data_IF_124435429390
#
_entry.id   IF_124435429390
#
_cell.length_a   1.000
_cell.length_b   1.000
_cell.length_c   1.000
_cell.angle_alpha   90.00
_cell.angle_beta   90.00
_cell.angle_gamma   90.00
#
_symmetry.space_group_name_H-M   'P 1'
#
loop_
_entity.id
_entity.type
_entity.pdbx_description
1 polymer ?
#
# COMPACT_ATOMS: atom_id res chain seq x y z
N UNK A 1 -0.20 -15.30 5.61
CA UNK A 1 0.20 -13.86 6.09
C UNK A 1 0.43 -13.16 5.45
N UNK A 2 0.31 -11.63 5.18
CA UNK A 2 1.65 -10.57 4.75
C UNK A 2 1.99 -10.15 5.78
N UNK A 3 3.38 -9.86 5.35
CA UNK A 3 4.64 -9.58 6.44
C UNK A 3 4.47 -8.44 6.51
N UNK A 4 4.07 -7.30 5.77
CA UNK A 4 3.62 -5.81 5.93
C UNK A 4 2.28 -6.00 6.98
N UNK A 5 1.37 -6.05 6.80
CA UNK A 5 0.16 -6.26 7.53
C UNK A 5 0.81 -6.56 9.17
N UNK A 6 1.11 -7.94 9.20
CA UNK A 6 1.79 -8.18 10.68
C UNK A 6 2.58 -7.37 11.18
N UNK A 7 3.83 -6.64 10.47
CA UNK A 7 4.25 -5.39 11.48
C UNK A 7 3.40 -4.24 11.85
N UNK A 8 2.60 -3.83 11.13
CA UNK A 8 1.74 -2.99 11.13
C UNK A 8 0.84 -3.01 12.49
N UNK A 9 0.50 -4.48 12.77
CA UNK A 9 -0.54 -4.74 13.77
C UNK A 9 0.55 -5.01 14.93
N UNK A 10 1.71 -5.25 14.41
CA UNK A 10 2.73 -5.30 16.05
C UNK A 10 2.67 -3.59 16.44
N UNK A 11 3.53 -2.86 15.85
CA UNK A 11 3.04 -1.39 15.97
C UNK A 11 2.01 -0.87 16.38
N UNK A 12 1.29 -1.19 16.05
CA UNK A 12 -0.12 -0.90 16.75
C UNK A 12 -0.22 -1.71 18.15
N UNK A 13 -0.53 -3.00 18.50
CA UNK A 13 -0.16 -3.49 19.76
C UNK A 13 0.72 -2.16 20.78
N UNK A 14 1.85 -2.64 20.42
CA UNK A 14 3.11 -1.65 20.93
C UNK A 14 2.74 -0.43 21.58
N UNK A 15 1.65 0.55 20.54
CA UNK A 15 0.89 1.89 20.76
C UNK A 15 0.45 1.64 21.72
N UNK A 16 -0.88 0.58 22.13
CA UNK A 16 -1.88 0.60 23.06
C UNK A 16 -1.37 -0.13 24.21
N UNK A 17 0.20 -0.32 24.35
CA UNK A 17 0.95 -0.76 25.84
C UNK A 17 1.01 0.17 26.45
N UNK A 18 1.58 1.34 25.26
CA UNK A 18 2.47 2.43 25.65
C UNK A 18 0.97 3.77 26.32
N UNK A 19 -0.06 3.25 25.59
CA UNK A 19 -1.20 4.55 25.85
C UNK A 19 -2.66 3.48 25.72
N UNK A 20 -3.00 3.28 27.01
CA UNK A 20 -4.26 2.29 26.61
C UNK A 20 -5.51 2.94 26.85
N UNK A 21 -5.39 4.25 26.76
CA UNK A 21 -6.34 5.28 27.07
C UNK A 21 -6.78 4.95 25.28
N UNK A 22 -6.40 5.11 24.56
CA UNK A 22 -6.76 4.60 23.28
C UNK A 22 -7.61 3.46 22.61
N UNK A 23 -7.65 2.96 23.54
CA UNK A 23 -9.08 1.91 23.21
C UNK A 23 -10.43 2.75 24.40
N UNK A 24 -10.02 3.73 24.11
CA UNK A 24 -11.83 4.27 24.75
C UNK A 24 -12.13 5.28 23.31
N UNK A 25 -11.38 5.08 22.28
CA UNK A 25 -11.54 6.32 21.54
C UNK A 25 -12.93 5.39 20.50
N UNK A 26 -14.00 6.14 20.30
CA UNK A 26 -14.88 5.50 19.53
C UNK A 26 -14.69 4.71 18.32
N UNK A 27 -13.50 5.27 17.22
CA UNK A 27 -12.98 4.01 16.17
C UNK A 27 -12.38 2.89 16.31
N UNK A 28 -11.76 2.72 17.75
CA UNK A 28 -11.45 1.24 18.49
C UNK A 28 -12.24 0.65 18.98
N UNK A 29 -13.54 1.17 18.71
CA UNK A 29 -14.75 0.27 19.61
C UNK A 29 -15.06 -1.28 19.30
N UNK A 30 -14.50 -1.45 17.61
CA UNK A 30 -14.35 -2.75 17.83
C UNK A 30 -13.58 -3.63 18.06
N UNK A 31 -12.43 -2.76 18.37
CA UNK A 31 -11.28 -3.74 19.07
C UNK A 31 -11.29 -3.98 20.31
N UNK A 32 -12.19 -2.86 20.89
CA UNK A 32 -12.36 -3.12 22.24
C UNK A 32 -13.45 -4.12 22.68
N UNK A 33 -14.42 -4.21 22.21
CA UNK A 33 -15.29 -5.23 22.07
C UNK A 33 -14.39 -6.60 21.52
N UNK A 34 -13.55 -6.78 20.80
CA UNK A 34 -12.49 -8.13 20.73
C UNK A 34 -12.06 -8.36 21.82
N UNK A 35 -11.14 -7.64 22.02
CA UNK A 35 -10.68 -7.45 23.62
C UNK A 35 -11.66 -7.97 25.00
N UNK A 36 -12.56 -7.91 24.96
CA UNK A 36 -13.66 -8.02 26.14
C UNK A 36 -13.93 -9.55 25.90
N UNK A 37 -14.34 -10.05 24.48
CA UNK A 37 -15.03 -11.20 24.30
C UNK A 37 -13.75 -12.61 24.54
N UNK A 38 -12.33 -11.94 24.46
CA UNK A 38 -11.03 -12.57 25.17
C UNK A 38 -11.29 -12.72 26.19
N UNK A 39 -11.68 -11.96 27.32
CA UNK A 39 -12.17 -11.70 28.54
C UNK A 39 -11.04 -10.85 29.06
N UNK A 40 -10.30 -10.22 28.51
CA UNK A 40 -9.34 -8.74 28.56
C UNK A 40 -10.66 -8.01 29.61
N UNK A 41 -10.22 -6.88 30.75
CA UNK A 41 -10.54 -6.25 31.24
C UNK A 41 -9.52 -5.03 30.95
N UNK A 42 -10.28 -3.99 30.61
CA UNK A 42 -9.68 -2.02 30.24
C UNK A 42 -10.10 -1.38 31.31
N UNK A 43 -8.93 -1.34 31.67
CA UNK A 43 -8.90 0.64 33.13
C UNK A 43 -9.84 1.42 32.17
N UNK A 44 -11.11 1.88 32.72
CA UNK A 44 -11.65 3.03 32.65
C UNK A 44 -10.79 3.98 33.66
N UNK A 45 -11.00 5.41 32.68
CA UNK A 45 -10.39 6.21 32.75
C UNK A 45 -11.40 7.54 33.67
N UNK A 46 -11.06 7.50 35.06
CA UNK A 46 -11.80 8.80 35.28
C UNK A 46 -12.34 10.11 34.56
N UNK A 47 -13.25 10.58 34.70
CA UNK A 47 -13.21 11.55 33.80
C UNK A 47 -13.50 12.92 35.06
N UNK A 48 -13.01 14.03 34.78
CA UNK A 48 -12.99 14.85 35.37
C UNK A 48 -14.48 15.75 35.36
N UNK A 49 -15.52 15.80 36.11
CA UNK A 49 -16.61 16.53 36.25
C UNK A 49 -16.76 17.66 35.71
N UNK A 50 -17.82 17.80 34.50
CA UNK A 50 -18.65 18.51 34.03
C UNK A 50 -19.29 19.88 34.83
N UNK A 51 -18.85 21.22 34.46
CA UNK A 51 -20.16 22.57 34.46
C UNK A 51 -20.11 22.81 33.38
N UNK A 52 -21.59 23.12 32.82
CA UNK A 52 -22.06 23.44 31.83
C UNK A 52 -22.51 25.40 32.03
N UNK A 53 -22.99 25.70 30.65
CA UNK A 53 -23.80 27.33 30.59
C UNK A 53 -22.51 28.37 30.08
N UNK A 54 -22.97 29.31 29.58
CA UNK A 54 -24.25 29.55 28.63
C UNK A 54 -24.26 30.79 28.37
N UNK A 55 -23.90 31.48 27.28
CA UNK A 55 -24.29 33.01 26.34
C UNK A 55 -24.11 34.00 26.73
N UNK A 56 -23.76 35.22 26.33
CA UNK A 56 -24.16 36.41 26.27
C UNK A 56 -23.94 37.58 26.91
N UNK A 57 -22.72 38.72 26.46
CA UNK A 57 -23.61 40.43 26.42
C UNK A 57 -23.46 41.18 27.87
N UNK A 58 -22.72 42.12 27.45
CA UNK A 58 -22.56 43.26 28.22
C UNK A 58 -21.88 43.86 29.46
N UNK A 59 -21.16 44.52 29.16
CA UNK A 59 -20.66 45.47 29.92
C UNK A 59 -19.42 46.36 29.99
N UNK A 60 -18.60 47.47 29.80
CA UNK A 60 -18.40 48.56 30.10
C UNK A 60 -16.60 48.31 30.52
N UNK A 61 -15.51 49.04 29.23
CA UNK A 61 -14.50 49.93 29.72
C UNK A 61 -14.93 50.76 30.32
N UNK A 62 -13.78 51.38 31.29
CA UNK A 62 -13.23 52.80 30.41
C UNK A 62 -11.87 52.49 30.67
N UNK A 63 -10.84 53.21 30.00
CA UNK A 63 -9.64 53.98 29.89
C UNK A 63 -8.74 54.15 30.65
N UNK A 64 -7.84 54.60 30.65
CA UNK A 64 -6.50 55.40 29.95
C UNK A 64 -5.44 54.97 30.33
N UNK A 65 -4.71 54.43 29.27
CA UNK A 65 -3.70 56.12 29.02
C UNK A 65 -2.41 56.06 27.79
N UNK A 66 -2.45 56.94 27.34
CA UNK A 66 -1.32 57.35 26.35
C UNK A 66 -0.04 58.07 26.67
N UNK A 67 0.76 57.71 26.39
CA UNK A 67 1.84 59.04 26.57
C UNK A 67 2.78 58.41 25.56
N UNK A 68 3.07 59.51 24.62
CA UNK A 68 4.21 59.46 23.41
C UNK A 68 5.49 59.31 24.20
N UNK A 69 6.38 58.95 23.26
CA UNK A 69 7.37 59.54 23.12
C UNK A 69 8.51 59.04 22.21
N UNK A 70 9.35 59.07 21.17
CA UNK A 70 9.58 59.21 20.06
C UNK A 70 11.49 59.02 20.61
N UNK A 71 11.85 58.36 19.45
CA UNK A 71 12.71 58.61 18.62
C UNK A 71 13.45 57.13 18.17
N UNK A 72 13.65 56.94 17.19
CA UNK A 72 14.58 56.28 16.08
C UNK A 72 16.03 56.19 16.38
N UNK A 73 16.47 55.00 15.59
CA UNK A 73 16.40 53.99 14.86
C UNK A 73 17.55 53.10 15.29
N UNK A 74 17.82 51.83 15.07
CA UNK A 74 18.58 50.89 14.70
C UNK A 74 18.50 49.66 14.43
N UNK A 75 18.83 49.99 12.55
CA UNK A 75 18.89 48.62 11.53
C UNK A 75 19.81 47.86 12.55
N UNK A 76 19.33 46.50 12.53
CA UNK A 76 19.70 44.84 12.40
C UNK A 76 18.64 44.83 10.86
N UNK A 77 20.13 44.64 9.76
CA UNK A 77 19.32 43.62 9.01
C UNK A 77 19.09 42.60 9.65
N UNK A 78 18.46 41.97 9.71
CA UNK A 78 17.83 40.61 9.84
C UNK A 78 17.65 40.17 8.51
N UNK A 79 18.57 39.38 7.70
CA UNK A 79 17.64 38.86 6.71
C UNK A 79 17.22 37.59 7.33
N UNK A 80 15.88 37.84 7.56
CA UNK A 80 14.63 37.41 8.06
C UNK A 80 14.73 36.04 6.75
N UNK A 81 14.97 35.21 6.46
CA UNK A 81 15.06 33.84 5.75
C UNK A 81 13.43 33.55 5.78
N UNK A 82 12.37 33.99 4.76
CA UNK A 82 10.99 33.95 4.69
C UNK A 82 11.34 32.10 4.63
N UNK A 83 11.55 30.89 5.60
CA UNK A 83 11.11 30.10 5.78
C UNK A 83 9.63 29.87 5.71
N UNK A 84 9.30 29.69 4.38
CA UNK A 84 8.05 29.31 3.49
C UNK A 84 7.47 27.98 4.32
N UNK A 85 6.59 28.54 5.52
CA UNK A 85 6.16 27.25 5.72
C UNK A 85 5.21 26.32 5.27
N UNK A 86 5.94 25.32 4.40
CA UNK A 86 5.29 24.69 3.21
C UNK A 86 4.18 23.58 4.02
N UNK A 87 3.19 23.84 3.61
CA UNK A 87 1.80 23.11 4.28
C UNK A 87 2.51 21.59 4.87
N UNK A 88 1.66 20.57 5.55
CA UNK A 88 2.17 19.34 5.91
C UNK A 88 1.68 18.09 4.64
N UNK A 89 1.90 17.55 3.84
CA UNK A 89 1.64 16.88 3.57
C UNK A 89 0.84 15.63 4.20
N UNK A 90 -0.44 15.36 4.26
CA UNK A 90 -1.63 14.82 4.69
C UNK A 90 -2.03 14.15 3.63
N UNK A 91 -2.02 12.04 3.66
CA UNK A 91 -2.89 11.54 3.20
C UNK A 91 -4.15 11.89 3.17
N UNK A 92 -5.04 11.38 2.43
CA UNK A 92 -6.62 11.79 2.28
C UNK A 92 -6.75 10.69 3.18
N UNK A 93 -8.09 10.61 3.91
CA UNK A 93 -8.72 9.38 4.14
C UNK A 93 -9.03 8.52 3.03
N UNK A 94 -9.42 7.28 3.44
CA UNK A 94 -9.88 6.30 2.52
C UNK A 94 -11.03 6.35 2.51
N UNK A 95 -11.40 6.53 0.59
CA UNK A 95 -12.71 6.46 0.45
C UNK A 95 -13.85 5.79 0.72
N UNK A 96 -15.08 6.14 1.52
CA UNK A 96 -15.98 5.63 1.05
C UNK A 96 -17.26 5.05 0.38
N UNK A 97 -16.45 3.50 0.21
CA UNK A 97 -16.70 2.88 -1.26
C UNK A 97 -18.57 2.66 -1.13
N UNK A 98 -19.30 2.46 0.41
CA UNK A 98 -20.78 2.27 0.70
C UNK A 98 -21.56 3.44 0.06
N UNK A 99 -21.06 4.76 -0.25
CA UNK A 99 -21.55 5.85 -0.86
C UNK A 99 -22.35 5.02 -2.26
N UNK A 100 -21.68 3.70 -2.72
CA UNK A 100 -22.55 3.40 -3.99
C UNK A 100 -23.39 2.16 -3.87
N UNK A 101 -23.51 1.85 -2.56
CA UNK A 101 -24.80 1.34 -2.15
C UNK A 101 -25.80 1.80 -2.30
N UNK A 102 -27.24 1.29 -2.58
CA UNK A 102 -28.19 1.59 -2.56
C UNK A 102 -29.60 0.93 -1.83
N UNK A 103 -29.74 1.76 -0.30
CA UNK A 103 -30.68 0.94 0.12
C UNK A 103 -32.56 0.99 -0.47
N UNK A 104 -32.38 2.01 -1.60
CA UNK A 104 -33.31 1.83 -2.82
C UNK A 104 -33.82 0.68 -3.42
N UNK A 105 -32.75 0.02 -3.79
CA UNK A 105 -32.28 -0.72 -4.89
C UNK A 105 -33.72 -2.16 -4.77
N UNK A 106 -34.29 -2.45 -5.45
CA UNK A 106 -35.59 -3.44 -5.00
C UNK A 106 -35.08 -4.58 -5.38
N UNK A 107 -33.82 -5.42 -5.66
CA UNK A 107 -32.85 -6.43 -5.92
C UNK A 107 -31.96 -6.21 -4.68
N UNK A 108 -32.21 -5.57 -4.00
CA UNK A 108 -30.99 -5.65 -2.52
C UNK A 108 -31.56 -6.07 -1.61
N UNK A 109 -30.73 -7.20 -1.24
CA UNK A 109 -31.13 -8.17 0.03
C UNK A 109 -29.84 -7.89 1.46
N UNK A 110 -30.37 -7.95 2.00
CA UNK A 110 -29.63 -7.86 3.95
C UNK A 110 -29.28 -9.09 3.71
N UNK A 111 -27.92 -9.33 4.45
CA UNK A 111 -27.58 -10.64 4.71
C UNK A 111 -28.30 -11.29 5.75
N UNK A 112 -28.57 -12.57 5.00
CA UNK A 112 -29.52 -13.32 5.65
C UNK A 112 -28.74 -13.93 7.21
N UNK A 113 -29.73 -13.96 8.60
CA UNK A 113 -28.77 -14.25 9.29
C UNK A 113 -29.45 -15.94 9.98
N UNK A 114 -30.09 -16.34 8.86
CA UNK A 114 -29.75 -18.52 9.21
C UNK A 114 -28.59 -18.71 8.70
N UNK A 115 -28.06 -19.94 9.00
CA UNK A 115 -26.54 -20.43 8.50
C UNK A 115 -26.84 -20.63 7.57
N UNK A 116 -25.55 -20.27 6.91
CA UNK A 116 -25.31 -21.58 5.50
C UNK A 116 -25.52 -23.01 5.78
N UNK A 117 -26.16 -23.39 4.69
CA UNK A 117 -26.69 -24.89 4.35
C UNK A 117 -25.02 -25.86 4.13
N UNK A 118 -24.91 -27.08 4.85
CA UNK A 118 -23.85 -27.67 4.90
C UNK A 118 -23.94 -28.17 3.11
N UNK A 119 -22.99 -28.59 2.84
CA UNK A 119 -22.67 -28.79 1.11
C UNK A 119 -22.20 -30.59 1.64
N UNK A 120 -22.78 -31.18 2.66
CA UNK A 120 -23.10 -32.69 2.89
C UNK A 120 -21.22 -33.40 2.95
N UNK A 121 -21.16 -34.72 2.96
CA UNK A 121 -20.14 -35.41 2.96
C UNK A 121 -19.46 -35.09 1.53
N UNK A 122 -17.83 -34.65 1.70
CA UNK A 122 -17.47 -34.72 0.75
C UNK A 122 -16.66 -35.77 -0.10
N UNK A 123 -16.43 -36.75 0.98
CA UNK A 123 -15.37 -38.01 0.63
C UNK A 123 -16.63 -39.54 0.41
N UNK A 124 -18.17 -38.84 0.56
CA UNK A 124 -18.80 -40.36 0.43
C UNK A 124 -19.24 -40.67 -0.93
N UNK A 125 -18.72 -41.72 -1.25
CA UNK A 125 -19.22 -42.46 -2.57
C UNK A 125 -19.93 -43.28 -2.46
N UNK A 126 -21.11 -42.90 -2.74
CA UNK A 126 -22.70 -44.05 -2.78
C UNK A 126 -23.03 -45.25 -4.00
N UNK A 127 -23.62 -46.14 -3.11
CA UNK A 127 -23.80 -47.72 -3.90
C UNK A 127 -24.67 -47.00 -5.36
N UNK A 128 -25.00 -48.34 -5.81
CA UNK A 128 -26.03 -48.02 -6.72
C UNK A 128 -27.34 -47.88 -5.98
N UNK A 129 -27.45 -48.43 -5.06
CA UNK A 129 -29.52 -48.46 -4.55
C UNK A 129 -29.20 -46.17 -3.48
N UNK A 130 -27.98 -46.66 -3.27
CA UNK A 130 -28.27 -44.94 -2.72
C UNK A 130 -27.63 -43.75 -4.25
N UNK A 131 -27.39 -44.01 -4.80
CA UNK A 131 -27.24 -43.29 -6.50
C UNK A 131 -28.65 -43.23 -7.47
N UNK A 132 -29.23 -44.25 -6.65
CA UNK A 132 -31.49 -44.08 -7.70
C UNK A 132 -31.82 -43.75 -6.57
N UNK A 133 -31.63 -43.29 -5.29
CA UNK A 133 -32.51 -42.93 -4.39
C UNK A 133 -32.21 -41.13 -4.57
N UNK A 134 -30.93 -41.16 -4.52
CA UNK A 134 -30.34 -39.91 -4.93
C UNK A 134 -30.89 -39.29 -6.34
N UNK A 135 -30.86 -39.70 -7.09
CA UNK A 135 -31.35 -39.41 -8.43
C UNK A 135 -33.03 -39.00 -8.19
N UNK A 136 -33.89 -40.44 -7.60
CA UNK A 136 -35.33 -39.47 -7.31
C UNK A 136 -35.43 -38.10 -6.35
N UNK A 137 -34.82 -38.15 -5.03
CA UNK A 137 -34.58 -36.56 -4.72
C UNK A 137 -34.33 -35.67 -6.02
N UNK A 138 -33.49 -35.62 -6.72
CA UNK A 138 -33.11 -34.83 -7.56
C UNK A 138 -34.40 -34.97 -8.83
N UNK A 139 -34.67 -35.25 -8.69
CA UNK A 139 -35.99 -34.80 -9.67
C UNK A 139 -37.27 -34.69 -9.21
N UNK A 140 -37.79 -34.98 -7.54
CA UNK A 140 -38.70 -34.55 -6.70
C UNK A 140 -38.33 -33.02 -6.94
N UNK A 141 -36.87 -32.73 -6.22
CA UNK A 141 -36.30 -31.36 -6.36
C UNK A 141 -37.14 -30.65 -7.34
N UNK A 142 -37.03 -31.09 -8.74
CA UNK A 142 -36.76 -30.32 -10.16
C UNK A 142 -38.48 -30.36 -10.34
N UNK A 143 -39.03 -31.14 -9.94
CA UNK A 143 -40.63 -31.18 -10.06
C UNK A 143 -41.28 -30.27 -9.10
N UNK A 144 -40.39 -30.37 -8.12
CA UNK A 144 -40.68 -28.54 -7.40
C UNK A 144 -40.67 -27.41 -7.61
N UNK A 145 -39.92 -27.35 -8.16
CA UNK A 145 -38.96 -26.17 -8.54
C UNK A 145 -40.19 -25.54 -10.21
N UNK A 146 -40.76 -26.93 -10.96
CA UNK A 146 -41.69 -26.56 -11.53
C UNK A 146 -43.00 -26.25 -11.54
N UNK A 147 -43.36 -27.24 -10.24
CA UNK A 147 -44.72 -26.58 -9.39
C UNK A 147 -44.59 -25.29 -8.63
N UNK A 148 -43.51 -24.61 -8.70
CA UNK A 148 -43.13 -23.18 -7.84
C UNK A 148 -42.69 -23.35 -6.24
N UNK A 149 -42.54 -25.10 -5.77
CA UNK A 149 -42.83 -24.90 -4.49
C UNK A 149 -41.33 -25.25 -3.92
N UNK A 150 -40.59 -23.71 -3.57
CA UNK A 150 -39.19 -23.85 -3.75
C UNK A 150 -38.82 -24.00 -2.25
N UNK A 151 -39.71 -24.17 -1.72
CA UNK A 151 -39.28 -24.64 0.13
C UNK A 151 -39.09 -26.02 -0.41
N UNK A 152 -40.16 -26.74 -0.75
CA UNK A 152 -40.04 -28.73 -1.04
C UNK A 152 -38.52 -28.28 -2.10
N UNK A 153 -38.39 -27.89 -3.02
CA UNK A 153 -37.55 -27.85 -4.18
C UNK A 153 -36.10 -27.91 -2.92
N UNK A 154 -35.78 -26.70 -1.93
CA UNK A 154 -34.62 -26.74 -1.16
C UNK A 154 -34.63 -27.73 -0.49
N UNK A 155 -35.38 -28.79 0.35
CA UNK A 155 -35.73 -29.61 1.37
C UNK A 155 -34.86 -30.76 0.15
N UNK A 156 -35.47 -31.36 -0.88
CA UNK A 156 -35.41 -32.49 -1.68
C UNK A 156 -33.83 -31.90 -2.09
N UNK A 157 -33.38 -31.23 -2.91
CA UNK A 157 -31.81 -30.71 -3.26
C UNK A 157 -30.77 -30.89 -1.73
N UNK A 158 -31.35 -30.73 -0.57
CA UNK A 158 -30.49 -30.51 0.50
C UNK A 158 -30.53 -31.97 1.09
N UNK A 159 -31.49 -33.17 1.13
CA UNK A 159 -31.74 -34.48 1.32
C UNK A 159 -30.85 -35.16 0.31
N UNK A 160 -30.44 -35.09 -1.13
CA UNK A 160 -30.15 -35.40 -1.93
C UNK A 160 -28.21 -35.08 -1.77
N UNK A 161 -28.05 -33.67 -1.22
CA UNK A 161 -26.63 -33.09 -1.06
C UNK A 161 -26.26 -34.02 0.77
N UNK A 162 -27.16 -33.96 1.31
CA UNK A 162 -26.39 -34.45 2.42
C UNK A 162 -26.13 -35.90 1.86
N UNK A 163 -27.00 -37.00 1.31
CA UNK A 163 -26.46 -38.24 0.88
C UNK A 163 -25.43 -38.65 0.85
N UNK A 164 -24.12 -37.56 0.00
CA UNK A 164 -22.68 -37.54 -0.54
C UNK A 164 -22.72 -37.54 -2.13
N UNK A 165 -21.33 -37.51 -2.29
CA UNK A 165 -21.50 -37.59 -3.70
C UNK A 165 -22.38 -36.41 -4.87
N UNK A 166 -22.21 -35.06 -3.98
CA UNK A 166 -22.62 -34.15 -4.57
C UNK A 166 -21.89 -33.36 -5.90
N UNK A 167 -22.72 -33.37 -6.92
CA UNK A 167 -21.92 -32.56 -7.91
C UNK A 167 -22.21 -31.05 -8.46
N UNK A 168 -21.08 -30.59 -8.76
CA UNK A 168 -20.90 -29.04 -9.39
C UNK A 168 -22.72 -28.99 -9.75
N UNK A 169 -23.09 -29.52 -10.16
CA UNK A 169 -24.39 -28.96 -10.86
C UNK A 169 -25.81 -29.22 -9.78
N UNK A 170 -25.72 -30.27 -8.44
CA UNK A 170 -26.39 -30.58 -7.67
C UNK A 170 -26.50 -29.21 -7.31
N UNK A 171 -25.01 -28.78 -6.36
CA UNK A 171 -24.99 -27.24 -5.77
C UNK A 171 -25.56 -26.44 -6.71
N UNK A 172 -25.22 -26.08 -7.90
CA UNK A 172 -25.12 -24.61 -9.03
C UNK A 172 -27.07 -24.99 -8.90
N UNK A 173 -27.60 -25.93 -8.83
CA UNK A 173 -29.53 -25.82 -8.28
C UNK A 173 -29.79 -26.25 -7.07
N UNK A 174 -29.23 -26.22 -5.97
CA UNK A 174 -29.80 -25.65 -4.83
C UNK A 174 -29.82 -24.03 -4.85
N UNK A 175 -28.74 -23.37 -5.14
CA UNK A 175 -27.74 -22.19 -5.12
C UNK A 175 -29.39 -21.45 -5.67
N UNK A 176 -29.62 -21.97 -7.03
CA UNK A 176 -30.57 -21.23 -7.71
C UNK A 176 -32.26 -20.86 -6.94
N UNK A 177 -32.61 -22.43 -6.16
CA UNK A 177 -33.14 -22.14 -5.80
C UNK A 177 -33.60 -20.88 -4.12
N UNK A 178 -31.93 -20.91 -3.73
CA UNK A 178 -31.49 -20.09 -2.45
C UNK A 178 -31.98 -18.36 -2.57
N UNK A 179 -31.08 -18.57 -3.92
CA UNK A 179 -31.66 -17.40 -4.76
C UNK A 179 -33.18 -16.94 -4.68
N UNK A 180 -34.34 -17.80 -5.25
CA UNK A 180 -35.52 -17.48 -5.64
C UNK A 180 -36.10 -17.26 -4.05
N UNK A 181 -35.32 -17.69 -3.01
CA UNK A 181 -35.93 -17.49 -1.77
C UNK A 181 -35.13 -16.55 -1.26
N UNK A 182 -34.33 -15.54 -1.67
CA UNK A 182 -33.79 -14.28 -1.33
C UNK A 182 -32.60 -14.81 -0.04
N UNK A 183 -31.82 -16.09 0.15
CA UNK A 183 -30.83 -16.33 0.95
C UNK A 183 -29.71 -16.09 -0.07
N UNK A 184 -28.91 -14.95 -0.34
CA UNK A 184 -27.92 -14.76 -0.69
C UNK A 184 -26.54 -15.62 -0.65
N UNK A 185 -26.42 -15.38 0.80
CA UNK A 185 -25.05 -15.83 1.64
C UNK A 185 -24.84 -17.53 1.24
N UNK A 186 -25.92 -18.38 1.32
CA UNK A 186 -26.06 -19.68 1.48
C UNK A 186 -26.17 -20.23 -0.37
N UNK A 187 -26.75 -19.19 -1.00
CA UNK A 187 -26.34 -19.27 -2.62
C UNK A 187 -24.85 -19.52 -2.75
N UNK A 188 -24.31 -18.55 -2.37
CA UNK A 188 -22.68 -17.92 -2.61
C UNK A 188 -22.11 -19.48 -1.96
N UNK A 189 -22.44 -19.83 -0.86
CA UNK A 189 -21.75 -21.27 -0.18
C UNK A 189 -21.90 -22.09 -1.17
N UNK A 190 -23.10 -22.46 -1.37
CA UNK A 190 -23.15 -23.71 -2.93
C UNK A 190 -22.64 -23.36 -4.05
N UNK A 191 -22.44 -22.26 -4.67
CA UNK A 191 -21.83 -21.76 -5.88
C UNK A 191 -20.52 -21.61 -5.51
N UNK A 192 -19.99 -21.86 -4.75
CA UNK A 192 -18.17 -21.71 -4.17
C UNK A 192 -18.20 -23.25 -4.24
N UNK A 193 -18.87 -24.20 -3.38
CA UNK A 193 -18.89 -25.62 -3.72
C UNK A 193 -19.05 -26.11 -4.92
N UNK A 194 -20.12 -25.58 -6.11
CA UNK A 194 -19.98 -26.08 -7.31
C UNK A 194 -18.98 -25.84 -8.44
N UNK A 195 -18.29 -24.23 -7.59
CA UNK A 195 -16.60 -23.58 -8.42
C UNK A 195 -15.33 -24.64 -8.02
N UNK A 196 -15.70 -25.08 -6.32
CA UNK A 196 -14.17 -26.07 -6.70
C UNK A 196 -14.38 -27.50 -7.06
N UNK A 197 -15.94 -28.01 -7.43
CA UNK A 197 -15.72 -29.08 -7.79
C UNK A 197 -15.66 -29.07 -9.82
N UNK A 198 -16.13 -27.89 -10.12
CA UNK A 198 -16.12 -27.46 -11.54
C UNK A 198 -15.57 -25.93 -11.57
N UNK A 199 -14.89 -25.68 -12.08
CA UNK A 199 -14.15 -24.24 -11.92
C UNK A 199 -14.27 -23.60 -13.14
N UNK A 200 -14.88 -23.89 -14.37
CA UNK A 200 -15.73 -23.88 -15.63
C UNK A 200 -16.66 -23.73 -15.69
N UNK A 201 -17.36 -23.75 -14.41
CA UNK A 201 -19.27 -23.69 -14.45
C UNK A 201 -19.78 -22.02 -14.80
N UNK A 202 -19.45 -21.84 -15.84
CA UNK A 202 -20.47 -20.29 -16.02
C UNK A 202 -21.88 -20.49 -15.25
N UNK A 203 -22.50 -21.23 -15.40
CA UNK A 203 -23.97 -21.21 -14.33
C UNK A 203 -23.48 -21.01 -12.93
N UNK A 204 -22.48 -21.50 -12.37
CA UNK A 204 -22.18 -21.35 -10.91
C UNK A 204 -21.54 -19.98 -10.38
N UNK A 205 -20.59 -19.98 -11.88
CA UNK A 205 -20.26 -18.00 -11.63
C UNK A 205 -21.38 -17.31 -11.25
N UNK A 206 -22.11 -17.14 -12.97
CA UNK A 206 -23.38 -16.23 -12.71
C UNK A 206 -24.45 -16.57 -11.44
N UNK A 207 -24.36 -17.35 -10.86
CA UNK A 207 -25.26 -17.84 -9.42
C UNK A 207 -24.42 -16.44 -8.26
N UNK A 208 -22.99 -17.06 -8.68
CA UNK A 208 -22.56 -16.05 -7.37
C UNK A 208 -22.40 -14.60 -7.60
N UNK A 209 -22.47 -14.76 -8.55
CA UNK A 209 -22.39 -13.13 -9.61
C UNK A 209 -23.50 -12.22 -9.01
N UNK A 210 -25.05 -13.05 -9.14
CA UNK A 210 -26.17 -12.48 -9.09
C UNK A 210 -26.34 -12.58 -7.60
N UNK A 211 -26.21 -13.54 -6.60
CA UNK A 211 -25.69 -13.26 -5.04
C UNK A 211 -25.05 -12.06 -4.26
N UNK A 212 -23.97 -11.97 -5.15
CA UNK A 212 -23.21 -10.42 -4.69
C UNK A 212 -23.39 -9.59 -5.23
N UNK A 213 -24.32 -9.35 -6.51
CA UNK A 213 -25.27 -8.24 -7.02
C UNK A 213 -26.49 -7.87 -5.78
N UNK A 214 -27.20 -8.40 -5.36
CA UNK A 214 -28.06 -8.52 -4.18
C UNK A 214 -27.53 -8.44 -2.89
N UNK A 215 -26.40 -8.57 -2.76
CA UNK A 215 -25.97 -7.88 -1.36
C UNK A 215 -24.96 -6.60 -1.49
N UNK A 216 -25.08 -6.22 -3.19
CA UNK A 216 -23.80 -4.71 -3.22
C UNK A 216 -22.35 -4.90 -3.01
N UNK A 217 -22.09 -6.34 -3.29
CA UNK A 217 -20.82 -6.60 -3.48
C UNK A 217 -20.41 -6.43 -5.10
N UNK A 218 -20.30 -5.29 -4.93
CA UNK A 218 -20.23 -4.81 -6.49
C UNK A 218 -18.63 -5.70 -7.52
N UNK A 219 -17.42 -5.72 -6.76
CA UNK A 219 -16.66 -6.19 -6.90
C UNK A 219 -16.61 -7.58 -7.79
N UNK A 220 -16.81 -8.28 -6.39
CA UNK A 220 -17.21 -9.50 -6.78
C UNK A 220 -18.21 -9.99 -7.43
N UNK A 221 -19.28 -9.15 -7.62
CA UNK A 221 -20.49 -9.69 -8.65
C UNK A 221 -20.17 -9.36 -9.78
N UNK A 222 -19.12 -8.39 -10.34
CA UNK A 222 -18.46 -7.35 -11.37
C UNK A 222 -17.57 -9.14 -11.82
N UNK A 223 -16.97 -9.25 -11.33
CA UNK A 223 -15.76 -10.35 -11.61
C UNK A 223 -16.82 -11.74 -11.97
N UNK A 224 -17.50 -11.96 -11.38
CA UNK A 224 -18.22 -13.46 -11.41
C UNK A 224 -19.25 -13.00 -12.54
N UNK A 225 -19.47 -12.48 -12.64
CA UNK A 225 -20.99 -11.78 -13.95
C UNK A 225 -19.79 -11.91 -15.20
N UNK A 226 -18.83 -11.44 -15.42
CA UNK A 226 -17.39 -11.44 -16.35
C UNK A 226 -17.01 -13.08 -16.53
N UNK A 227 -16.87 -13.67 -15.80
CA UNK A 227 -16.55 -14.81 -16.16
C UNK A 227 -17.52 -15.85 -16.54
N UNK A 228 -18.52 -15.34 -15.83
CA UNK A 228 -20.15 -16.11 -16.69
C UNK A 228 -20.46 -15.79 -18.06
N UNK A 229 -20.44 -14.74 -18.87
CA UNK A 229 -20.30 -14.09 -19.74
C UNK A 229 -19.13 -14.68 -20.89
N UNK A 230 -18.19 -14.90 -19.94
CA UNK A 230 -17.14 -15.09 -20.97
C UNK A 230 -17.15 -16.94 -21.24
N UNK A 231 -17.70 -17.41 -20.46
CA UNK A 231 -17.57 -19.08 -20.60
C UNK A 231 -18.99 -19.50 -21.61
N UNK A 232 -20.43 -18.57 -20.84
CA UNK A 232 -21.59 -19.21 -21.30
C UNK A 232 -22.18 -17.84 -21.54
N UNK A 233 -22.36 -17.52 -22.71
CA UNK A 233 -22.79 -16.19 -22.92
C UNK A 233 -24.16 -15.72 -22.72
N UNK A 234 -24.72 -15.15 -22.01
CA UNK A 234 -26.30 -15.50 -21.37
C UNK A 234 -27.03 -13.80 -21.29
N UNK A 235 -28.10 -13.26 -22.21
CA UNK A 235 -28.33 -11.94 -22.27
C UNK A 235 -29.00 -11.43 -20.96
N UNK A 236 -30.02 -12.31 -20.78
CA UNK A 236 -30.15 -11.82 -19.43
C UNK A 236 -28.97 -11.80 -18.06
N UNK A 237 -28.22 -12.19 -18.12
CA UNK A 237 -26.98 -12.08 -17.50
C UNK A 237 -26.40 -10.51 -17.77
N UNK A 238 -26.12 -10.61 -19.05
CA UNK A 238 -25.36 -9.36 -19.62
C UNK A 238 -26.06 -8.02 -18.77
N UNK A 239 -27.73 -8.26 -18.43
CA UNK A 239 -28.07 -7.04 -18.38
C UNK A 239 -27.63 -6.50 -17.32
N UNK A 240 -27.83 -7.53 -15.98
CA UNK A 240 -27.13 -8.10 -14.70
C UNK A 240 -26.21 -7.42 -14.74
N UNK A 241 -24.74 -8.06 -15.77
CA UNK A 241 -23.42 -7.42 -15.50
C UNK A 241 -23.27 -6.39 -15.89
N UNK A 242 -24.04 -5.73 -16.95
CA UNK A 242 -23.84 -4.29 -17.07
C UNK A 242 -24.23 -3.08 -16.01
N UNK A 243 -25.19 -3.74 -15.10
CA UNK A 243 -25.73 -2.64 -14.02
C UNK A 243 -24.59 -2.97 -12.97
N UNK A 244 -24.02 -3.70 -12.83
CA UNK A 244 -22.86 -4.12 -11.93
C UNK A 244 -21.92 -3.52 -12.09
N UNK A 245 -21.58 -3.42 -14.01
CA UNK A 245 -19.95 -2.81 -13.87
C UNK A 245 -20.36 -1.52 -13.78
N UNK A 246 -21.35 -0.82 -14.34
CA UNK A 246 -21.46 0.89 -13.88
C UNK A 246 -21.39 1.06 -12.54
N UNK A 247 -21.73 0.18 -11.84
CA UNK A 247 -21.29 0.66 -10.03
C UNK A 247 -19.74 0.22 -10.02
N UNK A 248 -19.49 -0.96 -10.61
CA UNK A 248 -17.66 -1.43 -9.62
C UNK A 248 -16.78 -0.13 -10.92
N UNK A 249 -17.00 -0.02 -11.92
CA UNK A 249 -16.56 0.61 -12.70
C UNK A 249 -15.98 2.27 -11.71
N UNK A 250 -17.42 2.77 -11.13
CA UNK A 250 -17.14 4.12 -10.11
C UNK A 250 -16.19 4.07 -8.99
N UNK A 251 -16.32 2.27 -8.36
CA UNK A 251 -15.31 2.03 -7.17
C UNK A 251 -13.75 1.99 -7.64
N UNK A 252 -13.69 1.38 -8.99
CA UNK A 252 -12.48 1.33 -9.29
C UNK A 252 -11.73 2.35 -9.59
N UNK A 253 -12.38 3.61 -10.35
CA UNK A 253 -11.82 4.77 -10.25
C UNK A 253 -11.62 5.53 -8.83
N UNK A 254 -12.60 5.17 -8.12
CA UNK A 254 -12.18 5.95 -6.76
C UNK A 254 -11.14 5.07 -6.04
N UNK A 255 -11.02 4.19 -5.85
CA UNK A 255 -9.65 3.42 -5.62
C UNK A 255 -8.74 4.00 -6.43
N UNK A 256 -8.34 3.78 -7.80
CA UNK A 256 -7.53 4.16 -8.40
C UNK A 256 -7.26 6.01 -8.12
N UNK A 257 -7.66 6.71 -8.15
CA UNK A 257 -7.42 8.06 -7.81
C UNK A 257 -7.18 8.41 -6.10
N UNK A 258 -7.81 7.30 -5.20
CA UNK A 258 -6.99 7.68 -3.97
C UNK A 258 -5.55 6.72 -3.67
N UNK A 259 -5.44 5.80 -4.72
CA UNK A 259 -3.93 5.35 -4.95
C UNK A 259 -2.92 5.94 -5.49
N UNK A 260 -3.26 7.40 -6.39
CA UNK A 260 -2.27 7.52 -7.60
C UNK A 260 -2.31 9.08 -6.16
N UNK A 261 -3.07 9.31 -5.38
CA UNK A 261 -2.96 10.58 -4.72
C UNK A 261 -2.29 9.89 -3.53
N UNK A 262 -2.22 9.04 -2.86
CA UNK A 262 -0.87 8.34 -1.75
C UNK A 262 0.16 8.27 -2.47
N UNK A 263 0.80 7.93 -3.91
CA UNK A 263 2.10 7.75 -4.08
C UNK A 263 2.36 9.52 -4.82
N UNK A 264 1.42 10.24 -5.07
CA UNK A 264 1.91 11.81 -5.37
C UNK A 264 2.22 12.48 -3.91
N UNK A 265 1.65 12.00 -2.81
CA UNK A 265 1.94 12.38 -1.89
C UNK A 265 3.47 11.73 -1.15
N UNK A 266 3.68 10.46 -1.27
CA UNK A 266 4.95 10.05 -1.06
C UNK A 266 6.09 10.64 -2.05
N UNK A 267 5.59 10.93 -3.14
CA UNK A 267 6.91 11.48 -3.87
C UNK A 267 7.45 12.82 -3.41
N UNK A 268 5.83 13.97 -3.39
CA UNK A 268 6.63 15.06 -2.58
C UNK A 268 6.61 15.37 -1.22
N UNK A 269 6.53 13.97 -0.63
CA UNK A 269 7.42 13.55 0.68
C UNK A 269 8.93 14.33 0.28
N UNK A 270 9.41 12.92 -0.64
CA UNK A 270 10.66 12.41 -0.86
C UNK A 270 11.37 14.07 -1.66
N UNK A 271 10.76 14.72 -2.41
CA UNK A 271 11.04 15.96 -2.81
C UNK A 271 11.52 17.39 -2.22
N UNK A 272 10.61 17.17 -0.85
CA UNK A 272 10.54 17.72 -0.12
C UNK A 272 11.79 17.86 0.82
N UNK A 273 12.20 16.38 0.72
CA UNK A 273 13.49 16.15 2.12
C UNK A 273 14.69 16.27 1.10
N UNK A 274 14.29 16.13 0.03
CA UNK A 274 15.84 16.46 -0.90
C UNK A 274 15.88 18.03 -1.04
N UNK A 275 15.04 18.62 -1.05
CA UNK A 275 15.37 20.14 -1.43
C UNK A 275 15.73 20.33 -0.07
N UNK A 276 15.03 20.07 0.72
CA UNK A 276 15.69 20.48 2.42
C UNK A 276 17.27 20.26 3.17
N UNK A 277 17.26 19.05 2.01
CA UNK A 277 18.85 18.80 2.55
C UNK A 277 19.69 19.38 1.60
N UNK A 278 19.39 19.27 0.83
CA UNK A 278 20.20 20.56 -0.26
C UNK A 278 20.68 22.04 0.18
N UNK A 279 19.57 22.37 0.89
CA UNK A 279 19.17 24.15 1.22
C UNK A 279 20.17 23.94 2.22
N UNK A 280 19.63 22.82 3.21
CA UNK A 280 20.86 23.14 4.48
C UNK A 280 22.29 22.43 3.71
N UNK A 281 22.90 21.97 2.91
CA UNK A 281 23.97 21.37 2.76
C UNK A 281 25.05 22.90 1.69
N UNK A 282 23.91 23.79 0.88
CA UNK A 282 24.30 25.17 1.08
C UNK A 282 24.65 25.88 1.72
N UNK A 283 23.93 25.89 2.61
CA UNK A 283 23.94 26.83 3.97
C UNK A 283 24.95 26.44 4.80
N UNK A 284 25.25 25.00 4.63
CA UNK A 284 26.66 24.84 5.63
C UNK A 284 27.75 24.92 4.75
N UNK A 285 27.70 24.95 3.17
CA UNK A 285 29.13 25.42 2.79
C UNK A 285 29.21 26.67 2.64
N UNK A 286 28.23 27.80 2.52
CA UNK A 286 28.00 29.22 2.36
C UNK A 286 28.43 29.45 3.81
N UNK A 287 28.10 29.39 5.30
CA UNK A 287 28.71 29.45 6.40
C UNK A 287 30.32 28.85 6.57
N UNK A 288 30.73 27.96 6.09
CA UNK A 288 32.20 27.51 5.82
C UNK A 288 33.18 28.45 5.30
N UNK A 289 32.86 28.75 3.92
CA UNK A 289 33.45 29.70 3.46
C UNK A 289 33.88 30.94 4.15
N UNK A 290 32.26 31.58 4.44
CA UNK A 290 32.25 33.17 5.03
C UNK A 290 33.01 32.65 6.26
N UNK A 291 33.60 31.50 7.37
CA UNK A 291 34.00 31.70 8.02
C UNK A 291 36.01 31.35 7.62
N UNK A 292 36.11 30.35 6.54
CA UNK A 292 37.53 31.27 6.09
C UNK A 292 37.97 32.28 5.53
N UNK A 293 36.54 32.79 4.92
CA UNK A 293 37.10 34.11 4.52
C UNK A 293 37.38 35.51 5.68
N UNK A 294 36.47 34.90 6.42
CA UNK A 294 37.15 36.15 8.20
C UNK A 294 38.64 36.01 9.00
N UNK A 295 38.87 34.20 9.09
CA UNK A 295 39.91 33.88 9.50
C UNK A 295 41.07 34.36 8.52
N UNK A 296 41.33 34.41 7.17
CA UNK A 296 41.82 34.76 6.11
C UNK A 296 42.58 36.34 6.83
N UNK A 297 42.02 37.40 6.71
CA UNK A 297 41.85 38.33 7.29
C UNK A 297 42.73 38.96 8.57
N UNK A 298 42.67 37.81 9.50
CA UNK A 298 43.96 37.82 10.81
C UNK A 298 45.05 37.40 10.93
N UNK A 299 45.87 37.33 9.52
CA UNK A 299 47.32 36.80 9.44
C UNK A 299 48.10 37.55 8.44
N UNK A 300 48.11 39.01 8.81
CA UNK A 300 48.86 40.19 8.06
C UNK A 300 49.77 40.50 9.24
N UNK A 301 50.52 39.75 10.04
CA UNK A 301 51.98 40.20 10.63
C UNK A 301 52.82 39.11 10.78
N UNK A 302 54.16 39.67 10.03
CA UNK A 302 55.57 38.90 10.51
C UNK A 302 55.61 37.73 10.68
N UNK A 303 56.99 37.53 9.08
CA UNK A 303 57.81 36.74 9.39
C UNK A 303 57.80 35.13 8.77
N UNK A 304 58.36 35.73 6.99
CA UNK A 304 58.70 34.17 6.80
C UNK A 304 60.06 33.82 7.33
N UNK A 305 60.60 32.35 7.36
CA UNK A 305 61.06 31.66 6.22
C UNK A 305 60.98 30.32 5.91
N UNK A 306 61.50 29.83 4.08
CA UNK A 306 61.66 29.00 3.88
C UNK A 306 60.94 27.47 3.68
N UNK A 307 60.05 27.21 2.32
CA UNK A 307 60.93 25.78 2.02
C UNK A 307 59.02 24.98 1.89
N UNK A 308 57.94 25.12 1.34
CA UNK A 308 56.81 24.21 1.20
C UNK A 308 55.72 24.60 -0.42
N UNK A 309 55.77 23.63 -0.69
CA UNK A 309 54.97 24.88 -2.56
C UNK A 309 53.68 25.18 -1.87
N UNK A 310 52.99 26.08 -2.38
CA UNK A 310 51.66 26.90 -2.15
C UNK A 310 50.95 26.20 -2.95
N UNK A 311 49.90 25.06 -2.18
CA UNK A 311 48.82 24.34 -2.90
C UNK A 311 47.79 23.52 -1.98
N UNK A 312 47.56 24.51 -0.44
CA UNK A 312 46.79 23.88 0.22
C UNK A 312 45.19 23.90 -0.45
N UNK A 313 44.50 23.41 -1.24
CA UNK A 313 43.32 23.62 -1.27
C UNK A 313 42.22 23.28 -0.46
N UNK A 314 41.83 24.53 0.63
CA UNK A 314 40.70 24.14 1.24
C UNK A 314 39.59 23.91 0.97
N UNK A 315 39.19 22.73 1.25
CA UNK A 315 38.24 21.95 0.69
C UNK A 315 38.47 20.17 1.69
N UNK A 316 37.56 20.53 2.52
CA UNK A 316 36.72 19.29 3.54
C UNK A 316 36.16 18.45 2.27
N UNK A 317 36.46 17.56 1.67
CA UNK A 317 35.17 17.37 0.38
C UNK A 317 34.27 15.72 1.11
N UNK A 318 33.12 16.58 1.00
CA UNK A 318 32.08 15.64 1.38
C UNK A 318 32.57 13.96 1.63
N UNK A 319 32.22 13.00 2.00
CA UNK A 319 32.57 11.59 2.43
C UNK A 319 32.66 10.69 1.59
N UNK A 320 33.39 9.76 1.41
CA UNK A 320 33.22 8.93 -0.30
C UNK A 320 34.55 8.52 -0.31
N UNK A 321 35.49 8.44 0.17
CA UNK A 321 37.17 7.93 0.04
C UNK A 321 37.50 7.29 0.22
N UNK A 322 37.34 5.71 -0.82
CA UNK A 322 38.14 4.14 -0.49
C UNK A 322 38.83 4.55 0.49
N UNK A 323 39.15 3.28 1.42
CA UNK A 323 39.99 3.05 2.75
C UNK A 323 41.13 3.37 1.58
N UNK A 324 42.12 4.15 1.95
CA UNK A 324 43.39 4.57 1.28
C UNK A 324 44.78 3.31 2.10
N UNK A 325 44.29 2.13 2.18
CA UNK A 325 45.35 1.06 3.33
C UNK A 325 45.78 0.10 2.08
N UNK A 326 45.54 0.48 0.67
CA UNK A 326 45.61 -0.61 -0.28
C UNK A 326 46.71 -0.39 -1.41
N UNK A 327 48.13 -0.53 -0.97
CA UNK A 327 49.13 -0.09 -1.55
C UNK A 327 49.50 0.50 -3.50
N UNK A 328 48.32 -0.29 -4.01
CA UNK A 328 48.20 -0.18 -5.59
C UNK A 328 47.58 1.24 -5.57
N UNK A 329 46.46 1.29 -4.65
CA UNK A 329 45.84 2.90 -4.76
C UNK A 329 46.99 3.96 -4.35
N UNK A 330 47.60 3.75 -3.70
CA UNK A 330 48.70 5.01 -2.94
C UNK A 330 49.65 5.25 -3.68
N UNK A 331 50.13 3.95 -4.54
CA UNK A 331 51.22 4.20 -6.16
C UNK A 331 50.05 4.94 -7.13
N UNK A 332 49.42 4.47 -7.25
CA UNK A 332 48.08 5.50 -8.45
C UNK A 332 47.95 6.94 -7.94
N UNK A 333 48.01 7.67 -6.64
CA UNK A 333 47.34 8.64 -6.45
C UNK A 333 49.05 9.45 -6.54
N UNK A 334 49.93 8.31 -6.70
CA UNK A 334 51.36 8.78 -6.96
C UNK A 334 51.68 9.44 -8.30
N UNK A 335 51.18 8.69 -9.42
CA UNK A 335 51.50 8.85 -10.40
C UNK A 335 50.82 10.02 -10.84
N UNK A 336 51.67 11.32 -11.67
CA UNK A 336 50.98 12.07 -12.46
C UNK A 336 49.65 12.50 -13.25
N UNK A 337 49.83 11.11 -14.15
CA UNK A 337 48.87 10.61 -15.44
C UNK A 337 47.90 10.31 -14.60
N UNK A 338 47.41 9.69 -13.89
CA UNK A 338 46.24 9.43 -13.19
C UNK A 338 45.49 9.96 -12.05
N UNK A 339 46.53 11.20 -11.53
CA UNK A 339 45.47 12.14 -11.03
C UNK A 339 45.14 12.81 -12.12
N UNK A 340 45.81 13.39 -13.23
CA UNK A 340 45.07 14.37 -14.40
C UNK A 340 44.34 13.45 -14.82
N UNK A 341 44.21 11.98 -15.06
CA UNK A 341 42.47 11.74 -15.45
C UNK A 341 41.59 11.49 -14.16
N UNK A 342 41.79 11.32 -13.25
CA UNK A 342 40.86 11.52 -11.95
C UNK A 342 40.00 12.86 -11.75
N UNK A 343 41.47 13.74 -12.30
CA UNK A 343 40.86 15.40 -12.46
C UNK A 343 39.36 15.28 -13.32
N UNK A 344 40.17 14.91 -14.45
CA UNK A 344 39.00 15.20 -15.93
C UNK A 344 37.97 14.46 -16.09
N UNK A 345 37.80 13.23 -14.71
CA UNK A 345 36.62 12.72 -14.77
C UNK A 345 35.58 13.60 -13.91
N UNK A 346 37.08 13.77 -12.70
CA UNK A 346 35.65 14.73 -11.63
C UNK A 346 35.25 15.93 -12.32
N UNK A 347 35.88 16.57 -13.38
CA UNK A 347 34.85 17.75 -13.89
C UNK A 347 34.26 17.52 -15.16
N UNK A 348 34.57 16.19 -15.86
CA UNK A 348 33.53 15.82 -16.48
C UNK A 348 33.13 14.34 -16.69
N UNK A 349 31.98 13.64 -16.10
CA UNK A 349 32.13 11.88 -15.60
C UNK A 349 32.04 11.71 -16.97
N UNK A 350 31.65 11.71 -18.01
CA UNK A 350 31.67 11.77 -19.48
C UNK A 350 33.40 10.92 -19.72
N UNK A 351 34.30 11.35 -19.41
CA UNK A 351 35.36 11.08 -19.53
C UNK A 351 36.08 9.72 -19.00
N UNK A 352 34.99 9.05 -18.26
CA UNK A 352 35.71 8.15 -18.17
C UNK A 352 35.62 6.81 -18.88
N UNK A 353 34.83 6.51 -19.73
CA UNK A 353 35.00 6.12 -20.60
C UNK A 353 36.38 5.44 -21.94
N UNK A 354 36.73 7.56 -21.47
CA UNK A 354 38.79 7.52 -22.65
C UNK A 354 39.36 6.79 -21.60
N UNK A 355 39.30 6.77 -20.18
CA UNK A 355 40.24 6.13 -19.59
C UNK A 355 40.39 4.39 -19.07
N UNK A 356 39.06 4.20 -19.47
CA UNK A 356 38.86 2.50 -19.26
C UNK A 356 39.45 1.88 -19.91
N UNK A 357 40.17 2.22 -21.73
CA UNK A 357 40.72 2.12 -22.21
C UNK A 357 41.86 2.31 -22.43
N UNK A 358 42.54 2.82 -21.25
CA UNK A 358 44.28 3.18 -20.69
C UNK A 358 44.46 2.08 -20.35
N UNK A 359 45.67 1.51 -20.79
CA UNK A 359 46.60 0.53 -20.41
C UNK A 359 46.95 0.69 -18.67
N UNK A 360 47.19 2.12 -18.35
CA UNK A 360 47.74 2.17 -17.05
C UNK A 360 46.72 2.68 -16.21
N UNK A 361 45.77 3.21 -16.75
CA UNK A 361 44.73 3.56 -16.09
C UNK A 361 43.43 3.04 -15.87
N UNK A 362 43.28 2.15 -16.70
CA UNK A 362 41.82 1.31 -16.77
C UNK A 362 41.87 0.14 -16.16
N UNK A 363 42.60 -0.39 -15.39
CA UNK A 363 42.86 -1.74 -14.86
C UNK A 363 42.52 -0.63 -12.77
N UNK A 364 43.13 0.33 -12.35
CA UNK A 364 42.78 1.16 -11.83
C UNK A 364 41.31 2.10 -11.55
N UNK A 365 41.12 2.31 -12.43
CA UNK A 365 39.91 2.43 -12.57
C UNK A 365 38.38 1.48 -12.31
N UNK A 366 38.89 0.05 -12.59
CA UNK A 366 38.10 -1.17 -12.52
C UNK A 366 38.15 -1.66 -11.05
N UNK A 367 39.20 -1.70 -10.40
CA UNK A 367 39.59 -1.55 -9.10
C UNK A 367 39.01 -0.63 -8.56
N UNK A 368 38.70 0.65 -8.66
CA UNK A 368 38.01 1.77 -7.87
C UNK A 368 36.41 1.71 -7.98
N UNK A 369 36.03 1.36 -9.11
CA UNK A 369 34.83 1.12 -9.21
C UNK A 369 34.02 -0.18 -8.78
N UNK A 370 34.74 -0.96 -8.99
CA UNK A 370 34.48 -2.26 -7.98
C UNK A 370 34.40 -2.15 -6.30
N UNK A 371 35.13 -1.27 -5.58
CA UNK A 371 35.13 -0.87 -4.15
C UNK A 371 34.37 -0.02 -3.96
N UNK A 372 33.85 1.36 -4.89
CA UNK A 372 32.78 2.19 -4.82
C UNK A 372 31.62 1.94 -4.79
N UNK A 373 31.43 0.40 -5.76
CA UNK A 373 29.80 0.00 -6.49
C UNK A 373 29.34 -0.88 -5.48
N UNK A 374 29.59 -1.31 -4.16
CA UNK A 374 29.06 -2.06 -3.23
C UNK A 374 27.74 -1.77 -3.23
N UNK A 375 26.61 -1.89 -4.22
CA UNK A 375 25.16 -2.48 -3.90
C UNK A 375 24.81 -2.19 -5.79
N UNK A 376 24.89 -3.72 -5.77
CA UNK A 376 23.73 -4.09 -7.14
C UNK A 376 23.01 -5.22 -7.24
N UNK A 377 21.52 -5.32 -6.94
CA UNK A 377 21.25 -6.80 -6.67
C UNK A 377 20.77 -7.21 -8.00
N UNK A 378 21.33 -8.47 -7.92
CA UNK A 378 20.33 -9.50 -9.15
C UNK A 378 21.48 -9.72 -9.91
N UNK A 379 22.21 -10.67 -10.68
CA UNK A 379 22.10 -12.05 -10.72
C UNK A 379 20.64 -12.37 -11.85
N UNK A 380 21.68 -12.54 -13.00
CA UNK A 380 21.35 -13.79 -13.85
C UNK A 380 22.28 -14.64 -14.95
N UNK A 381 22.17 -15.57 -15.60
CA UNK A 381 22.65 -16.75 -14.80
C UNK A 381 23.87 -17.75 -16.07
N UNK A 382 24.32 -18.70 -15.25
CA UNK A 382 25.37 -19.11 -16.77
C UNK A 382 25.32 -20.00 -17.85
N UNK A 383 26.24 -20.06 -18.67
CA UNK A 383 25.81 -20.99 -19.63
C UNK A 383 27.12 -20.85 -20.22
N UNK A 384 28.27 -21.12 -20.30
CA UNK A 384 29.43 -21.95 -20.93
C UNK A 384 28.56 -23.32 -22.04
N UNK A 385 28.52 -22.97 -22.83
CA UNK A 385 29.39 -24.18 -24.15
C UNK A 385 30.40 -24.22 -25.11
N UNK A 386 30.96 -24.63 -24.64
CA UNK A 386 32.35 -25.49 -25.80
C UNK A 386 32.71 -24.57 -27.31
N UNK A 387 33.89 -24.33 -27.44
CA UNK A 387 34.27 -24.21 -28.17
C UNK A 387 34.50 -25.49 -29.03
N UNK A 388 34.00 -25.49 -30.10
CA UNK A 388 34.64 -26.69 -31.83
C UNK A 388 35.01 -25.46 -32.73
N UNK A 389 36.28 -26.19 -32.46
CA UNK A 389 36.99 -25.60 -33.76
C UNK A 389 36.64 -25.73 -35.22
N UNK A 390 37.42 -25.38 -36.00
CA UNK A 390 36.89 -25.72 -37.73
C UNK A 390 38.30 -26.44 -38.19
N UNK A 391 38.18 -27.50 -38.01
CA UNK A 391 38.50 -28.39 -39.84
C UNK A 391 38.29 -29.79 -39.34
#
# INVERSE_FOLDING_TARGET
>A
MDRTKVNELKGFIDTIKTRPELLQLPELGFFKSYLESLGATIPEVEKPSSEETSSSEDEKMPRTHETHGESSPKQAAEEEEEEEEEEPIVDPPKPDESIFNDPSDPERLEPESEPVLSTGPEDKELNDDEMEKQAGLKQEATEAMEDGDLQKALEKYTEAIDMGGATALLFARRAAVLLKLKRPLAAINDADAALKLNPDSGRAYRIRGVANRRLQRWEEAHSDLAAAQNIDFDDATEEVHRFVDEKWTKIAQLRRDYHNEIEENERLRKEREIKKRRMAAQKAYDAQKKAEESSSSSASAEGMPSGGMPGGMPGGMPGGMPDMSDPDLQAAFSNPKVMAAMQDMMQNPANMMKYMSDPEIGPLLQKLMSKVGGAMPGGMPGGFPGAQQPH
#
